data_IF_225775278288
#
_entry.id   IF_225775278288
#
_cell.length_a   1.000
_cell.length_b   1.000
_cell.length_c   1.000
_cell.angle_alpha   90.00
_cell.angle_beta   90.00
_cell.angle_gamma   90.00
#
_symmetry.space_group_name_H-M   'P 1'
#
loop_
_entity.id
_entity.type
_entity.pdbx_description
1 polymer ?
#
# COMPACT_ATOMS: atom_id res chain seq x y z
N UNK A 1 8.80 -13.38 12.99
CA UNK A 1 9.53 -13.02 12.28
C UNK A 1 9.48 -11.79 11.14
N UNK A 2 9.50 -10.65 11.17
CA UNK A 2 8.58 -9.86 11.23
C UNK A 2 8.96 -9.45 9.56
N UNK A 3 8.24 -9.43 8.72
CA UNK A 3 8.17 -8.95 7.66
C UNK A 3 7.71 -7.33 7.15
N UNK A 4 8.50 -6.74 7.63
CA UNK A 4 8.80 -5.39 7.29
C UNK A 4 8.22 -5.07 5.47
N UNK A 5 6.92 -5.24 5.20
CA UNK A 5 6.31 -4.78 3.52
C UNK A 5 6.99 -3.78 3.29
N UNK A 6 8.60 -3.25 2.37
CA UNK A 6 8.66 -2.27 1.66
C UNK A 6 7.85 -1.56 1.11
N UNK A 7 7.26 -0.41 1.80
CA UNK A 7 6.70 1.00 0.98
C UNK A 7 7.81 1.20 0.26
N UNK A 8 7.73 0.96 -0.94
CA UNK A 8 8.61 1.55 -1.94
C UNK A 8 8.03 3.45 -2.45
N UNK A 9 8.68 3.64 -2.24
CA UNK A 9 8.52 4.93 -2.07
C UNK A 9 7.91 5.76 -3.81
N UNK A 10 6.82 6.54 -3.90
CA UNK A 10 6.67 6.85 -4.69
C UNK A 10 6.14 8.29 -4.81
N UNK A 11 6.83 8.85 -4.18
CA UNK A 11 6.80 10.86 -4.95
C UNK A 11 7.68 11.15 -5.49
N UNK A 12 7.70 11.50 -6.58
CA UNK A 12 8.01 13.01 -7.47
C UNK A 12 7.91 12.66 -8.80
N UNK A 13 6.87 13.79 -9.42
CA UNK A 13 6.79 13.91 -10.43
C UNK A 13 6.32 15.36 -10.60
N UNK A 14 8.11 16.05 -11.10
CA UNK A 14 8.62 16.74 -11.14
C UNK A 14 8.23 17.61 -12.61
N UNK A 15 7.02 18.29 -12.44
CA UNK A 15 7.04 18.82 -13.65
C UNK A 15 7.55 20.57 -13.92
N UNK A 16 8.52 20.34 -14.66
CA UNK A 16 9.43 21.24 -15.49
C UNK A 16 8.63 21.74 -16.46
N UNK A 17 8.09 23.26 -16.27
CA UNK A 17 7.71 23.66 -17.59
C UNK A 17 8.18 24.99 -18.08
N UNK A 18 9.18 25.17 -18.98
CA UNK A 18 9.67 26.60 -19.05
C UNK A 18 8.79 28.02 -19.35
N UNK A 19 10.23 28.41 -19.58
CA UNK A 19 9.93 30.21 -19.63
C UNK A 19 9.37 30.55 -20.41
N UNK A 20 8.75 31.84 -20.97
CA UNK A 20 8.77 31.95 -21.87
C UNK A 20 8.86 34.28 -21.98
N UNK A 21 10.01 34.46 -21.91
CA UNK A 21 10.60 35.66 -21.81
C UNK A 21 9.69 36.69 -22.93
N UNK A 22 9.09 37.66 -22.35
CA UNK A 22 8.67 38.52 -23.67
C UNK A 22 9.02 40.29 -22.49
N UNK A 23 9.73 41.03 -23.36
CA UNK A 23 10.81 42.12 -23.03
C UNK A 23 9.57 43.01 -23.74
N UNK A 24 9.25 43.79 -23.30
CA UNK A 24 8.23 45.09 -23.85
C UNK A 24 8.67 46.44 -22.80
N UNK A 25 9.83 47.18 -23.63
CA UNK A 25 9.92 48.32 -23.43
C UNK A 25 8.64 49.80 -23.03
N UNK A 26 8.94 50.55 -22.18
CA UNK A 26 8.59 52.26 -22.25
C UNK A 26 6.97 51.95 -22.13
N UNK A 27 7.30 52.76 -20.46
CA UNK A 27 6.33 54.00 -20.19
C UNK A 27 6.81 54.35 -18.69
N UNK A 28 7.62 55.24 -18.39
CA UNK A 28 7.93 55.81 -17.50
C UNK A 28 7.04 56.89 -17.32
N UNK A 29 5.98 57.14 -16.31
CA UNK A 29 5.00 57.90 -15.46
C UNK A 29 5.76 57.45 -14.38
N UNK A 30 6.84 59.01 -13.63
CA UNK A 30 7.26 59.10 -12.25
C UNK A 30 5.77 59.11 -11.33
N UNK A 31 5.74 58.50 -10.47
CA UNK A 31 5.08 58.00 -9.23
C UNK A 31 5.26 59.02 -8.11
N UNK A 32 4.26 59.78 -7.31
CA UNK A 32 5.18 60.33 -6.47
C UNK A 32 5.50 59.62 -4.99
N UNK A 33 6.87 60.50 -4.61
CA UNK A 33 7.78 59.87 -3.72
C UNK A 33 6.08 59.25 -2.56
N UNK A 34 6.11 58.63 -1.63
CA UNK A 34 5.31 58.37 -0.71
C UNK A 34 6.75 57.94 -0.31
N UNK A 35 6.41 58.13 1.78
CA UNK A 35 6.93 58.23 2.93
C UNK A 35 7.52 57.06 2.91
N UNK A 36 8.45 56.85 3.74
CA UNK A 36 9.30 55.30 4.01
C UNK A 36 8.38 54.39 5.29
N UNK A 37 7.02 54.57 5.03
CA UNK A 37 6.07 53.18 6.07
C UNK A 37 6.43 51.98 5.30
N UNK A 38 7.74 51.00 6.19
CA UNK A 38 7.43 49.90 5.38
C UNK A 38 6.24 49.26 5.73
N UNK A 39 5.72 48.39 4.22
CA UNK A 39 4.47 47.68 4.27
C UNK A 39 4.79 46.74 5.43
N UNK A 40 3.77 47.13 6.48
CA UNK A 40 3.79 45.81 7.31
C UNK A 40 2.81 44.94 6.20
N UNK A 41 3.71 43.65 6.35
CA UNK A 41 3.23 42.34 5.79
C UNK A 41 1.80 42.34 6.44
N UNK A 42 0.91 42.72 5.87
CA UNK A 42 -0.79 42.07 6.58
C UNK A 42 -0.44 40.37 6.39
N UNK A 43 0.30 40.19 7.92
CA UNK A 43 0.17 38.83 8.16
C UNK A 43 -1.41 37.73 8.03
N UNK A 44 -1.90 37.73 6.89
CA UNK A 44 -3.04 36.64 6.56
C UNK A 44 -2.68 35.51 7.52
N UNK A 45 -3.66 36.19 8.56
CA UNK A 45 -3.89 35.01 9.57
C UNK A 45 -4.60 33.35 8.89
N UNK A 46 -2.91 32.94 8.69
CA UNK A 46 -3.63 31.54 8.44
C UNK A 46 -4.87 30.43 9.45
N UNK A 47 -6.10 30.34 8.80
CA UNK A 47 -7.07 29.32 9.23
C UNK A 47 -5.88 28.32 9.84
N UNK A 48 -6.79 27.51 10.64
CA UNK A 48 -6.39 25.95 11.58
C UNK A 48 -6.40 25.42 10.40
N UNK A 49 -6.96 25.36 9.45
CA UNK A 49 -6.76 24.26 8.42
C UNK A 49 -5.29 24.38 7.96
N UNK A 50 -5.33 25.53 6.93
CA UNK A 50 -4.66 26.20 6.31
C UNK A 50 -3.19 25.36 7.03
N UNK A 51 -3.30 26.18 8.39
CA UNK A 51 -1.91 25.98 9.09
C UNK A 51 -1.28 24.46 9.08
N UNK A 52 -2.64 23.73 9.22
CA UNK A 52 -2.27 22.30 9.60
C UNK A 52 -1.82 21.61 8.65
N UNK A 53 -2.42 22.16 7.02
CA UNK A 53 -2.23 21.56 6.17
C UNK A 53 -0.57 22.03 5.85
N UNK A 54 0.02 22.81 5.92
CA UNK A 54 1.46 23.31 6.01
C UNK A 54 2.50 22.54 6.66
N UNK A 55 1.76 22.58 8.19
CA UNK A 55 2.90 21.48 8.98
C UNK A 55 2.74 20.43 8.51
N UNK A 56 1.63 19.60 8.25
CA UNK A 56 2.18 18.36 7.95
C UNK A 56 2.51 18.05 6.85
N UNK A 57 2.90 18.78 5.74
CA UNK A 57 3.39 18.70 4.68
C UNK A 57 5.20 18.76 4.91
N UNK A 58 5.45 19.56 5.78
CA UNK A 58 6.73 19.62 6.84
C UNK A 58 6.81 18.50 7.61
N UNK A 59 6.50 17.83 7.70
CA UNK A 59 6.46 16.66 8.22
C UNK A 59 6.11 16.93 9.99
N UNK A 60 5.46 17.87 10.63
CA UNK A 60 5.28 17.76 11.75
C UNK A 60 4.23 17.79 12.10
N UNK A 61 3.92 16.81 12.29
CA UNK A 61 2.60 15.72 12.82
C UNK A 61 1.79 16.34 13.91
N UNK A 62 2.75 16.22 14.77
CA UNK A 62 2.00 16.78 16.42
C UNK A 62 1.61 17.91 16.11
N UNK A 63 2.76 18.86 15.59
CA UNK A 63 1.99 20.20 15.42
C UNK A 63 0.63 20.13 14.39
N UNK A 64 0.81 19.41 13.56
CA UNK A 64 -0.89 19.55 12.44
C UNK A 64 -1.68 19.02 12.89
N UNK A 65 -1.68 18.02 13.87
CA UNK A 65 -2.75 17.27 14.71
C UNK A 65 -3.06 18.45 15.80
N UNK A 66 -2.39 19.41 16.08
CA UNK A 66 -2.70 20.13 17.25
C UNK A 66 -3.79 21.45 16.75
N UNK A 67 -3.61 21.99 15.15
CA UNK A 67 -4.16 22.40 14.33
C UNK A 67 -5.35 22.46 13.64
N UNK A 68 -5.18 20.82 13.46
CA UNK A 68 -6.55 20.22 12.81
C UNK A 68 -7.77 20.31 13.65
N UNK A 69 -7.24 19.64 14.93
CA UNK A 69 -8.37 19.80 16.23
C UNK A 69 -9.04 20.94 16.35
N UNK A 70 -7.72 22.15 16.23
CA UNK A 70 -8.88 23.80 16.25
C UNK A 70 -9.75 23.75 15.02
N UNK A 71 -9.37 23.59 13.57
CA UNK A 71 -10.09 23.41 12.97
C UNK A 71 -11.18 23.04 12.78
N UNK A 72 -11.85 21.90 13.20
CA UNK A 72 -12.50 20.81 13.62
C UNK A 72 -13.49 21.39 15.02
N UNK A 73 -12.87 22.40 15.73
CA UNK A 73 -13.49 22.81 16.99
C UNK A 73 -14.09 23.94 16.31
N UNK A 74 -13.83 24.59 15.14
CA UNK A 74 -13.95 25.53 14.52
C UNK A 74 -15.22 25.48 13.45
N UNK A 75 -15.15 24.10 13.84
CA UNK A 75 -16.38 23.81 12.00
C UNK A 75 -15.57 24.11 10.85
N UNK A 76 -14.70 24.40 10.80
CA UNK A 76 -13.85 24.66 9.01
C UNK A 76 -12.76 23.32 8.77
N UNK A 77 -13.36 22.23 9.40
CA UNK A 77 -12.77 20.53 8.75
C UNK A 77 -13.44 20.15 7.84
N UNK A 78 -12.75 19.73 6.66
CA UNK A 78 -13.56 19.39 5.76
C UNK A 78 -12.85 17.58 5.62
N UNK A 79 -13.27 16.85 4.62
CA UNK A 79 -12.85 15.37 4.30
C UNK A 79 -11.25 15.40 4.34
N UNK A 80 -10.70 16.49 3.55
CA UNK A 80 -8.74 16.37 3.54
C UNK A 80 -8.83 16.73 4.62
N UNK A 81 -9.13 17.28 5.49
CA UNK A 81 -8.60 17.60 7.14
C UNK A 81 -8.80 16.22 7.60
N UNK A 82 -10.02 15.83 7.81
CA UNK A 82 -9.46 14.56 8.18
C UNK A 82 -9.07 13.42 7.77
N UNK A 83 -8.95 13.28 6.58
CA UNK A 83 -7.75 12.37 5.98
C UNK A 83 -6.32 12.44 6.37
N UNK A 84 -5.56 13.65 5.77
CA UNK A 84 -4.10 14.63 6.65
C UNK A 84 -4.27 13.96 8.33
N UNK A 85 -5.04 14.58 8.89
CA UNK A 85 -5.25 14.36 10.51
C UNK A 85 -5.32 12.42 10.80
N UNK A 86 -5.90 11.62 9.93
CA UNK A 86 -5.65 10.56 9.84
C UNK A 86 -4.31 9.85 9.76
N UNK A 87 -3.33 10.23 8.61
CA UNK A 87 -2.46 10.23 8.66
C UNK A 87 -1.45 10.32 9.46
N UNK A 88 -1.86 11.98 10.19
CA UNK A 88 -0.68 11.81 11.19
C UNK A 88 -1.15 11.69 11.98
N UNK A 89 -2.11 10.99 12.44
CA UNK A 89 -2.28 10.22 13.91
C UNK A 89 -1.98 8.87 13.54
N UNK A 90 -1.81 8.15 12.37
CA UNK A 90 -1.09 6.71 12.26
C UNK A 90 0.52 6.71 12.14
N UNK A 91 0.94 8.24 11.43
CA UNK A 91 2.42 8.50 11.16
C UNK A 91 3.01 8.60 12.84
N UNK A 92 2.31 9.03 13.96
CA UNK A 92 2.31 9.13 15.25
C UNK A 92 1.76 8.16 16.22
N UNK A 93 1.44 7.08 15.56
CA UNK A 93 1.61 5.69 15.87
C UNK A 93 0.18 5.55 17.13
N UNK A 94 -0.55 6.30 16.82
CA UNK A 94 -2.10 6.40 17.38
C UNK A 94 -3.12 6.33 16.87
N UNK A 95 -3.09 5.22 16.77
CA UNK A 95 -3.76 4.02 15.49
C UNK A 95 -5.38 3.93 15.52
N UNK A 96 -5.60 3.70 17.33
CA UNK A 96 -7.43 4.23 17.31
C UNK A 96 -7.86 5.90 16.59
N UNK A 97 -7.38 6.69 17.14
CA UNK A 97 -7.33 8.10 16.62
C UNK A 97 -7.34 8.12 15.10
N UNK A 98 -6.52 7.33 14.50
CA UNK A 98 -6.58 7.51 12.90
C UNK A 98 -7.87 6.46 12.40
N UNK A 99 -8.30 5.51 13.22
CA UNK A 99 -9.11 4.80 12.71
C UNK A 99 -10.56 5.94 13.00
N UNK A 100 -10.35 6.44 13.70
CA UNK A 100 -11.76 7.14 14.22
C UNK A 100 -12.08 8.23 13.11
N UNK A 101 -11.08 8.95 12.81
CA UNK A 101 -10.78 9.76 11.21
C UNK A 101 -10.94 9.65 10.44
N UNK A 102 -10.82 7.95 9.74
CA UNK A 102 -11.17 7.58 8.52
C UNK A 102 -12.86 7.00 8.49
N UNK A 103 -13.52 6.34 9.90
CA UNK A 103 -14.46 6.45 9.73
C UNK A 103 -15.93 8.18 9.74
N UNK A 104 -15.12 8.57 10.21
CA UNK A 104 -15.63 9.76 10.39
C UNK A 104 -15.67 10.85 8.68
N UNK A 105 -14.21 10.09 7.76
CA UNK A 105 -14.83 10.63 6.67
C UNK A 105 -15.80 9.91 6.08
N UNK A 106 -15.49 8.23 6.16
CA UNK A 106 -16.61 7.62 5.79
C UNK A 106 -18.68 7.82 6.44
N UNK A 107 -18.20 8.48 7.17
CA UNK A 107 -19.90 8.95 7.44
C UNK A 107 -20.12 10.55 6.54
N UNK A 108 -19.33 10.82 6.67
CA UNK A 108 -19.42 12.40 5.44
C UNK A 108 -19.86 11.84 4.13
N UNK A 109 -18.71 11.03 3.59
CA UNK A 109 -18.84 10.20 1.84
C UNK A 109 -18.90 8.84 2.26
N UNK A 110 -19.65 7.67 2.04
CA UNK A 110 -19.74 6.77 2.54
C UNK A 110 -19.03 5.77 0.86
N UNK A 111 -18.90 6.36 0.07
CA UNK A 111 -18.11 5.89 -1.14
C UNK A 111 -16.71 6.48 -1.16
N UNK A 112 -16.49 6.77 -0.30
CA UNK A 112 -15.06 7.54 -0.31
C UNK A 112 -14.24 6.42 -0.12
N UNK A 113 -12.91 5.97 -1.50
CA UNK A 113 -11.90 4.89 -1.80
C UNK A 113 -10.83 4.83 -1.07
N UNK A 114 -10.59 5.83 -0.69
CA UNK A 114 -9.33 5.72 -0.06
C UNK A 114 -9.43 5.46 1.60
N UNK A 115 -10.68 6.38 2.11
CA UNK A 115 -11.01 5.94 3.26
C UNK A 115 -11.22 4.58 3.69
N UNK A 116 -11.79 4.05 2.76
CA UNK A 116 -12.37 2.26 3.37
C UNK A 116 -10.80 2.11 3.04
N UNK A 117 -9.98 2.25 1.77
CA UNK A 117 -9.29 1.42 1.08
C UNK A 117 -7.55 1.70 2.78
N UNK A 118 -7.51 3.09 3.65
CA UNK A 118 -6.58 2.83 4.31
C UNK A 118 -7.13 2.25 5.68
N UNK A 119 -8.17 2.53 6.08
CA UNK A 119 -9.21 2.23 7.33
C UNK A 119 -8.97 0.43 7.41
N UNK A 120 -9.29 -0.26 5.93
CA UNK A 120 -8.76 -1.59 5.75
C UNK A 120 -7.38 -2.00 6.10
N UNK A 121 -6.68 -1.28 5.71
CA UNK A 121 -4.99 -1.48 5.68
C UNK A 121 -4.66 -1.58 7.44
N UNK A 122 -4.79 -0.55 7.96
CA UNK A 122 -4.87 -0.12 9.54
C UNK A 122 -5.56 -1.07 10.26
N UNK A 123 -6.58 -1.99 9.89
CA UNK A 123 -7.34 -2.73 10.48
C UNK A 123 -6.52 -4.51 10.52
N UNK A 124 -6.19 -4.61 9.19
CA UNK A 124 -5.01 -5.68 9.35
C UNK A 124 -3.81 -5.31 10.12
N UNK A 125 -3.16 -4.59 10.29
CA UNK A 125 -2.12 -4.11 10.68
C UNK A 125 -2.45 -4.28 12.03
N UNK A 126 -3.17 -4.08 12.63
CA UNK A 126 -4.24 -4.05 13.95
C UNK A 126 -4.52 -5.70 14.75
N UNK A 127 -4.12 -6.91 13.29
CA UNK A 127 -5.25 -7.99 13.30
C UNK A 127 -6.36 -8.54 13.42
N UNK A 128 -7.34 -7.16 12.99
CA UNK A 128 -8.66 -6.98 12.95
C UNK A 128 -9.56 -7.48 11.50
N UNK A 129 -8.60 -8.87 11.23
CA UNK A 129 -8.84 -9.11 9.78
C UNK A 129 -10.21 -9.41 8.95
N UNK A 130 -11.58 -9.75 9.93
CA UNK A 130 -12.69 -9.61 9.53
C UNK A 130 -12.97 -8.04 8.85
N UNK A 131 -12.23 -7.35 9.63
CA UNK A 131 -12.77 -5.41 9.75
C UNK A 131 -12.32 -4.99 8.67
N UNK A 132 -11.11 -5.42 8.30
CA UNK A 132 -9.81 -4.97 7.04
C UNK A 132 -10.38 -5.78 6.12
N UNK A 133 -10.82 -6.62 5.98
CA UNK A 133 -10.93 -7.20 4.76
C UNK A 133 -12.39 -6.68 4.18
N UNK A 134 -13.41 -6.42 5.44
CA UNK A 134 -14.72 -6.25 4.50
C UNK A 134 -14.68 -4.86 4.08
N UNK A 135 -13.45 -3.61 4.62
CA UNK A 135 -13.34 -2.41 4.15
C UNK A 135 -12.81 -2.43 2.65
N UNK A 136 -11.76 -3.52 2.65
CA UNK A 136 -10.73 -3.62 1.24
C UNK A 136 -12.27 -4.38 0.30
N UNK A 137 -12.52 -5.09 0.73
CA UNK A 137 -13.64 -5.34 -0.43
C UNK A 137 -14.60 -4.01 -0.54
N UNK A 138 -15.10 -3.02 0.63
CA UNK A 138 -15.93 -2.11 0.12
C UNK A 138 -14.79 -1.25 -1.44
N UNK A 139 -13.72 -1.33 -0.93
CA UNK A 139 -13.27 -0.40 -2.38
C UNK A 139 -13.34 -1.02 -3.78
N UNK A 140 -13.02 -2.12 -3.42
CA UNK A 140 -13.53 -2.72 -4.87
C UNK A 140 -14.64 -3.13 -5.86
N UNK A 141 -15.78 -2.60 -4.33
CA UNK A 141 -17.40 -2.37 -4.61
C UNK A 141 -17.63 -1.68 -5.26
N UNK A 142 -16.92 -0.52 -4.84
CA UNK A 142 -16.84 1.03 -5.24
C UNK A 142 -16.35 1.67 -6.98
N UNK A 143 -14.89 0.80 -6.67
CA UNK A 143 -14.25 0.42 -7.92
C UNK A 143 -13.33 -0.38 -8.19
N UNK A 144 -14.24 -1.20 -8.90
CA UNK A 144 -13.28 -2.64 -9.20
C UNK A 144 -12.13 -2.92 -10.08
N UNK A 145 -11.62 -1.53 -10.68
CA UNK A 145 -10.49 -1.50 -11.37
C UNK A 145 -9.19 -1.00 -10.27
N UNK A 146 -9.37 -1.14 -8.86
CA UNK A 146 -8.20 -0.21 -8.02
C UNK A 146 -7.26 -1.67 -7.83
N UNK A 147 -6.77 -1.82 -8.79
CA UNK A 147 -5.28 -2.73 -8.30
C UNK A 147 -4.59 -3.36 -7.15
N UNK A 148 -4.44 -1.73 -6.50
CA UNK A 148 -3.98 -1.55 -5.03
C UNK A 148 -4.77 -2.99 -4.02
N UNK A 149 -5.85 -2.24 -4.33
CA UNK A 149 -7.04 -3.19 -3.49
C UNK A 149 -7.03 -4.69 -3.69
N UNK A 150 -7.10 -5.10 -4.60
CA UNK A 150 -6.62 -6.90 -5.36
C UNK A 150 -5.56 -7.20 -4.14
N UNK A 151 -4.14 -6.47 -4.04
CA UNK A 151 -3.00 -6.58 -3.93
C UNK A 151 -3.04 -6.74 -2.58
N UNK A 152 -4.06 -5.38 -1.91
CA UNK A 152 -3.89 -5.71 -0.64
C UNK A 152 -4.96 -6.73 0.23
N UNK A 153 -6.11 -6.68 -0.47
CA UNK A 153 -7.15 -7.45 0.11
C UNK A 153 -6.33 -9.38 0.21
N UNK A 154 -5.44 -9.56 -1.38
CA UNK A 154 -5.09 -11.03 -1.35
C UNK A 154 -4.31 -11.25 -0.20
N UNK A 155 -3.06 -10.19 0.09
CA UNK A 155 -2.22 -10.23 1.25
C UNK A 155 -2.82 -10.16 2.58
N UNK A 156 -3.79 -9.22 2.89
CA UNK A 156 -4.87 -9.44 4.19
C UNK A 156 -5.59 -11.31 4.31
N UNK A 157 -5.81 -11.60 2.92
CA UNK A 157 -6.40 -12.63 3.09
C UNK A 157 -5.13 -14.25 3.86
N UNK A 158 -4.20 -13.72 3.14
CA UNK A 158 -2.88 -14.63 3.18
C UNK A 158 -2.43 -14.40 4.25
N UNK A 159 -2.41 -13.11 5.21
CA UNK A 159 -1.82 -13.11 6.75
C UNK A 159 -3.05 -13.46 7.84
N UNK A 160 -4.07 -13.44 7.22
CA UNK A 160 -5.33 -14.03 8.17
C UNK A 160 -5.87 -15.63 7.84
N UNK A 161 -4.60 -15.96 7.39
CA UNK A 161 -4.47 -17.63 7.02
C UNK A 161 -5.84 -17.82 6.21
N UNK A 162 -6.05 -17.20 5.12
CA UNK A 162 -7.20 -17.20 4.73
C UNK A 162 -6.89 -17.41 3.12
N UNK A 163 -6.12 -19.07 2.99
CA UNK A 163 -5.51 -19.18 1.81
C UNK A 163 -5.93 -19.42 0.59
N UNK A 164 -7.18 -19.84 0.55
CA UNK A 164 -8.09 -20.23 -0.59
C UNK A 164 -8.55 -18.39 -1.38
N UNK A 165 -9.05 -18.06 -0.39
CA UNK A 165 -9.51 -16.76 -0.68
C UNK A 165 -8.41 -15.85 -1.46
N UNK A 166 -7.33 -15.48 -1.12
CA UNK A 166 -5.84 -14.93 -1.34
C UNK A 166 -6.09 -15.76 -2.87
N UNK A 167 -5.49 -16.90 -2.49
CA UNK A 167 -5.57 -17.33 -3.61
C UNK A 167 -6.40 -17.11 -5.35
N UNK A 168 -8.00 -17.00 -5.02
CA UNK A 168 -8.88 -16.41 -5.92
C UNK A 168 -8.64 -14.81 -6.27
N UNK A 169 -8.19 -14.17 -5.27
CA UNK A 169 -8.01 -13.26 -5.46
C UNK A 169 -7.32 -12.64 -6.26
N UNK A 170 -5.84 -13.23 -6.04
CA UNK A 170 -4.53 -13.07 -7.03
C UNK A 170 -4.90 -13.80 -8.35
N UNK A 171 -5.30 -14.89 -8.41
CA UNK A 171 -5.64 -15.35 -9.60
C UNK A 171 -6.77 -14.47 -10.50
N UNK A 172 -7.70 -13.82 -9.76
CA UNK A 172 -9.01 -13.13 -10.45
C UNK A 172 -7.95 -11.41 -11.04
N UNK A 173 -7.00 -11.23 -10.40
CA UNK A 173 -6.25 -9.80 -10.87
C UNK A 173 -5.34 -10.33 -12.07
N UNK A 174 -4.50 -11.80 -11.48
CA UNK A 174 -3.74 -12.70 -12.91
C UNK A 174 -4.29 -12.36 -14.06
N UNK A 175 -5.63 -12.22 -14.94
CA UNK A 175 -6.31 -12.45 -15.60
C UNK A 175 -5.98 -11.24 -16.40
N UNK A 176 -5.96 -10.14 -15.59
CA UNK A 176 -5.94 -8.97 -16.37
C UNK A 176 -4.39 -8.17 -16.18
N UNK A 177 -3.39 -9.17 -15.49
CA UNK A 177 -2.07 -8.93 -15.53
C UNK A 177 -1.45 -10.15 -15.46
N UNK A 178 -1.14 -10.95 -16.77
CA UNK A 178 -1.05 -12.34 -16.54
C UNK A 178 0.73 -12.31 -16.56
N UNK A 179 1.28 -11.18 -16.89
CA UNK A 179 3.08 -11.15 -16.79
C UNK A 179 3.28 -10.73 -14.96
N UNK A 180 2.31 -10.36 -14.42
CA UNK A 180 2.61 -10.02 -13.30
C UNK A 180 3.88 -10.71 -12.41
N UNK A 181 4.63 -10.23 -12.30
CA UNK A 181 5.66 -10.86 -11.34
C UNK A 181 5.67 -11.42 -9.69
N UNK A 182 4.78 -10.39 -9.59
CA UNK A 182 4.32 -10.02 -7.94
C UNK A 182 3.31 -11.05 -7.37
N UNK A 183 2.37 -11.64 -8.82
CA UNK A 183 1.38 -12.25 -8.73
C UNK A 183 1.89 -13.56 -8.50
N UNK A 184 2.86 -14.11 -9.88
CA UNK A 184 3.09 -15.29 -9.53
C UNK A 184 4.11 -15.59 -8.37
N UNK A 185 5.06 -14.74 -7.39
CA UNK A 185 5.48 -14.91 -6.47
C UNK A 185 4.70 -15.50 -5.44
N UNK A 186 3.68 -14.84 -5.30
CA UNK A 186 2.95 -14.91 -4.02
C UNK A 186 1.62 -16.11 -4.77
N UNK A 187 1.51 -16.66 -5.72
CA UNK A 187 0.77 -17.79 -5.88
C UNK A 187 1.33 -18.67 -5.89
N UNK A 188 3.23 -18.49 -5.72
CA UNK A 188 4.02 -19.72 -5.76
C UNK A 188 4.33 -19.89 -4.37
N UNK A 189 4.01 -18.43 -3.35
CA UNK A 189 4.36 -18.82 -1.65
C UNK A 189 2.85 -19.68 -1.35
N UNK A 190 1.98 -19.39 -1.70
CA UNK A 190 0.52 -19.83 -1.57
C UNK A 190 0.90 -21.45 -1.70
N UNK A 191 1.17 -21.77 -2.58
CA UNK A 191 1.01 -23.49 -3.43
C UNK A 191 2.35 -24.16 -2.75
N UNK A 192 3.05 -23.64 -2.20
CA UNK A 192 4.19 -24.23 -0.91
C UNK A 192 3.82 -24.46 0.13
N UNK A 193 2.84 -23.73 0.82
CA UNK A 193 2.46 -23.33 1.97
C UNK A 193 0.81 -24.68 1.77
N UNK A 194 0.20 -25.00 0.91
CA UNK A 194 -0.42 -26.02 0.32
C UNK A 194 0.23 -27.03 0.27
N UNK A 195 1.14 -27.45 0.17
CA UNK A 195 2.28 -28.22 0.19
C UNK A 195 2.11 -28.70 -1.27
N UNK A 196 1.71 -27.93 -2.37
CA UNK A 196 1.83 -28.03 -3.82
C UNK A 196 2.97 -28.17 -4.40
N UNK A 197 4.17 -28.36 -4.05
CA UNK A 197 5.58 -28.18 -4.73
C UNK A 197 5.48 -28.04 -6.47
N UNK A 198 4.41 -28.60 -6.60
CA UNK A 198 4.83 -28.67 -8.18
C UNK A 198 4.50 -27.26 -8.85
N UNK A 199 3.10 -26.96 -8.32
CA UNK A 199 2.30 -25.56 -8.93
C UNK A 199 3.28 -24.50 -8.24
N UNK A 200 3.92 -24.80 -7.00
CA UNK A 200 4.89 -23.55 -6.28
C UNK A 200 6.28 -23.34 -7.42
N UNK A 201 6.59 -24.67 -8.20
CA UNK A 201 7.97 -24.14 -8.33
C UNK A 201 7.08 -23.98 -10.00
N UNK A 202 6.25 -24.15 -10.63
CA UNK A 202 5.92 -23.25 -11.86
C UNK A 202 5.44 -21.81 -11.56
N UNK A 203 4.98 -21.41 -10.74
CA UNK A 203 4.28 -20.03 -10.61
C UNK A 203 5.71 -18.97 -10.59
N UNK A 204 6.72 -19.80 -9.84
CA UNK A 204 8.36 -19.44 -9.19
C UNK A 204 9.28 -18.85 -10.44
N UNK A 205 9.35 -20.36 -11.32
CA UNK A 205 9.25 -20.11 -12.65
C UNK A 205 9.12 -19.14 -13.45
N UNK A 206 7.76 -18.52 -14.08
CA UNK A 206 6.63 -17.50 -14.31
C UNK A 206 7.12 -16.22 -13.59
N UNK A 207 7.38 -16.05 -12.07
CA UNK A 207 7.71 -14.99 -11.65
C UNK A 207 9.23 -14.16 -11.80
N UNK A 208 10.42 -15.38 -11.99
CA UNK A 208 11.26 -15.13 -12.65
C UNK A 208 11.63 -14.78 -13.96
N UNK A 209 11.20 -15.29 -14.77
CA UNK A 209 10.83 -15.33 -16.18
C UNK A 209 10.23 -13.53 -16.26
N UNK A 210 9.22 -13.38 -15.81
CA UNK A 210 8.67 -11.45 -15.38
C UNK A 210 9.37 -10.54 -15.03
N UNK A 211 10.42 -11.04 -14.13
CA UNK A 211 11.22 -10.46 -13.38
C UNK A 211 12.77 -10.90 -12.97
N UNK A 212 13.55 -10.86 -13.89
CA UNK A 212 14.72 -12.11 -13.48
C UNK A 212 15.61 -11.47 -12.35
N UNK A 213 15.11 -10.29 -11.83
CA UNK A 213 16.02 -9.94 -10.72
C UNK A 213 15.34 -10.15 -9.41
N UNK A 214 14.05 -10.25 -9.24
CA UNK A 214 13.61 -11.57 -8.28
C UNK A 214 14.34 -11.99 -7.24
N UNK A 215 15.23 -11.65 -6.15
CA UNK A 215 16.41 -12.73 -5.50
C UNK A 215 15.22 -13.50 -4.70
N UNK A 216 14.15 -13.61 -4.48
CA UNK A 216 13.19 -13.87 -2.98
C UNK A 216 12.82 -14.91 -4.12
N UNK A 217 12.16 -15.02 -5.28
CA UNK A 217 11.62 -16.09 -6.04
C UNK A 217 12.93 -17.10 -6.43
N UNK A 218 14.05 -16.56 -6.46
CA UNK A 218 14.83 -17.13 -7.26
C UNK A 218 15.66 -18.27 -5.40
N UNK A 219 15.79 -17.73 -4.48
CA UNK A 219 15.65 -18.50 -3.53
C UNK A 219 14.67 -19.49 -3.09
N UNK A 220 13.36 -19.01 -3.18
CA UNK A 220 12.34 -19.65 -3.09
C UNK A 220 12.11 -20.84 -3.71
N UNK A 221 12.46 -21.05 -5.08
CA UNK A 221 12.65 -21.90 -6.01
C UNK A 221 13.97 -22.59 -5.73
N UNK A 222 14.53 -22.63 -5.61
CA UNK A 222 16.20 -23.09 -5.41
C UNK A 222 15.56 -23.89 -4.13
N UNK A 223 15.11 -23.50 -2.84
CA UNK A 223 14.75 -24.19 -1.81
C UNK A 223 13.90 -25.40 -1.88
N UNK A 224 12.75 -24.83 -2.91
CA UNK A 224 12.31 -25.99 -3.03
C UNK A 224 11.79 -27.49 -4.03
N UNK A 225 12.89 -26.94 -4.88
CA UNK A 225 13.98 -27.53 -5.93
C UNK A 225 14.60 -28.71 -5.11
N UNK A 226 15.66 -28.26 -4.52
CA UNK A 226 16.35 -28.94 -3.37
C UNK A 226 15.28 -30.31 -2.48
N UNK A 227 14.26 -29.31 -1.97
CA UNK A 227 13.37 -30.41 -0.82
C UNK A 227 12.64 -31.47 -2.12
N UNK A 228 12.42 -31.04 -3.53
CA UNK A 228 11.52 -32.18 -4.13
C UNK A 228 12.69 -33.09 -5.08
N UNK A 229 13.67 -32.70 -5.00
CA UNK A 229 14.84 -34.39 -5.32
C UNK A 229 15.28 -34.26 -3.93
N UNK A 230 15.20 -34.40 -3.22
CA UNK A 230 15.58 -34.94 -1.55
C UNK A 230 13.92 -35.75 -1.42
N UNK A 231 13.00 -35.62 -1.28
CA UNK A 231 11.81 -36.18 -1.29
C UNK A 231 12.19 -37.83 -2.34
N UNK A 232 12.25 -37.19 -3.77
CA UNK A 232 12.61 -38.48 -4.87
C UNK A 232 13.62 -39.29 -4.84
N UNK A 233 14.38 -39.16 -4.43
CA UNK A 233 15.54 -39.88 -3.87
C UNK A 233 15.68 -40.69 -3.00
N UNK A 234 15.08 -40.46 -1.47
CA UNK A 234 14.17 -41.23 -0.51
C UNK A 234 12.96 -41.90 -1.12
N UNK A 235 12.60 -41.24 -1.76
CA UNK A 235 11.33 -42.28 -2.49
C UNK A 235 11.87 -44.19 -3.39
N UNK A 236 12.47 -43.54 -4.03
CA UNK A 236 13.58 -44.56 -4.81
C UNK A 236 14.05 -45.15 -4.10
N UNK A 237 14.85 -45.19 -2.90
CA UNK A 237 15.47 -46.07 -1.76
C UNK A 237 14.09 -46.75 -1.21
N UNK A 238 13.35 -46.73 -1.13
CA UNK A 238 11.78 -47.22 0.12
C UNK A 238 11.16 -48.00 -1.22
N UNK A 239 11.11 -47.79 -2.32
CA UNK A 239 10.88 -48.62 -3.25
C UNK A 239 12.15 -50.00 -3.79
N UNK A 240 12.91 -49.44 -3.84
CA UNK A 240 14.06 -50.60 -4.02
C UNK A 240 14.15 -51.89 -3.04
N UNK A 241 13.97 -51.33 -1.52
CA UNK A 241 14.31 -51.66 -0.07
C UNK A 241 12.56 -52.93 -0.36
N UNK A 242 11.52 -52.35 -1.16
CA UNK A 242 10.47 -52.95 -1.16
C UNK A 242 9.76 -53.92 -1.94
N UNK A 243 10.86 -53.73 -3.61
CA UNK A 243 11.47 -54.54 -4.40
C UNK A 243 12.55 -56.20 -3.73
N UNK A 244 13.01 -55.87 -2.94
CA UNK A 244 14.20 -56.78 -2.38
C UNK A 244 13.28 -57.94 -1.88
N UNK A 245 12.40 -57.22 -1.02
CA UNK A 245 11.95 -58.28 0.03
C UNK A 245 10.74 -59.08 -0.69
N UNK A 246 10.36 -58.33 -1.86
CA UNK A 246 9.49 -59.49 -2.87
C UNK A 246 10.44 -60.59 -3.45
N UNK A 247 11.54 -60.49 -3.59
CA UNK A 247 12.14 -61.26 -4.51
C UNK A 247 12.66 -62.53 -3.48
N UNK A 248 12.94 -62.18 -2.06
CA UNK A 248 13.41 -63.65 -1.04
C UNK A 248 11.82 -64.25 -0.24
N UNK A 249 11.49 -64.58 -1.08
CA UNK A 249 10.07 -65.23 -0.67
C UNK A 249 9.87 -66.34 -1.73
#
# INVERSE_FOLDING_TARGET
MNTKILRSLWVSGLCLVCGAFFILEGCRKELPQTDGSKPEQAKIKKGHREFGLELYEKGKNTEAIAEFKKAIADNTANVEVYSKLASAYYDEEMTNDAIAMYKKIIEIEPNHVEAHYELGLVYIEEGLCEDGIRELKKVLEIYPKYEDAYYSLGDAYYDCNKKDDALAVWETLLKDNPEDSILHYNLGVIYRDKGQLKNAITELQKAIANDPKDDDARMLLKQLTMKNQGIKSTGNVKNEKKAEKKNTK
#
